data_IF_399889362441
#
_entry.id   IF_399889362441
#
_cell.length_a   1.000
_cell.length_b   1.000
_cell.length_c   1.000
_cell.angle_alpha   90.00
_cell.angle_beta   90.00
_cell.angle_gamma   90.00
#
_symmetry.space_group_name_H-M   'P 1'
#
loop_
_entity.id
_entity.type
_entity.pdbx_description
1 polymer ?
#
# COMPACT_ATOMS: atom_id res chain seq x y z
N UNK A 1 10.71 2.92 -9.82
CA UNK A 1 12.22 3.36 -10.10
C UNK A 1 12.79 4.63 -11.00
N UNK A 2 13.71 5.39 -10.73
CA UNK A 2 13.90 5.91 -11.99
C UNK A 2 14.98 5.62 -12.86
N UNK A 3 14.80 6.42 -14.20
CA UNK A 3 16.13 6.03 -15.46
C UNK A 3 17.89 5.45 -14.74
N UNK A 4 17.81 6.43 -14.13
CA UNK A 4 19.26 6.18 -13.60
C UNK A 4 19.40 4.56 -12.81
N UNK A 5 18.73 4.29 -11.85
CA UNK A 5 18.57 3.22 -11.25
C UNK A 5 19.00 1.63 -12.07
N UNK A 6 17.85 1.99 -12.76
CA UNK A 6 18.17 0.99 -14.17
C UNK A 6 19.59 0.89 -14.65
N UNK A 7 19.84 2.16 -15.00
CA UNK A 7 21.20 2.37 -16.08
C UNK A 7 22.14 1.85 -15.09
N UNK A 8 22.25 2.01 -13.23
CA UNK A 8 22.90 2.04 -12.58
C UNK A 8 23.51 0.02 -12.22
N UNK A 9 22.09 -0.40 -12.47
CA UNK A 9 22.23 -1.70 -12.38
C UNK A 9 22.14 -2.98 -13.51
N UNK A 10 22.37 -1.78 -14.86
CA UNK A 10 22.19 -2.43 -15.93
C UNK A 10 24.14 -2.39 -15.97
N UNK A 11 24.58 -1.28 -15.71
CA UNK A 11 25.95 -1.02 -15.43
C UNK A 11 26.67 -2.36 -15.05
N UNK A 12 26.50 -2.34 -13.53
CA UNK A 12 26.51 -3.48 -12.78
C UNK A 12 26.87 -4.97 -12.58
N UNK A 13 25.22 -4.97 -13.84
CA UNK A 13 25.35 -6.59 -13.81
C UNK A 13 25.41 -6.82 -15.36
N UNK A 14 25.85 -5.75 -16.27
CA UNK A 14 26.08 -5.78 -17.51
C UNK A 14 24.76 -6.18 -18.48
N UNK A 15 24.75 -5.22 -19.75
CA UNK A 15 23.71 -5.11 -20.09
C UNK A 15 22.99 -6.16 -20.78
N UNK A 16 22.01 -6.68 -21.04
CA UNK A 16 21.07 -7.64 -21.69
C UNK A 16 21.41 -8.89 -20.85
N UNK A 17 21.53 -8.63 -18.89
CA UNK A 17 21.19 -9.83 -18.03
C UNK A 17 20.12 -9.23 -16.79
N UNK A 18 19.52 -8.25 -17.37
CA UNK A 18 18.70 -7.49 -16.25
C UNK A 18 17.09 -7.84 -16.43
N UNK A 19 16.31 -8.36 -15.66
CA UNK A 19 15.17 -8.59 -16.13
C UNK A 19 14.27 -7.02 -16.96
N UNK A 20 14.98 -5.85 -16.62
CA UNK A 20 14.41 -4.72 -17.34
C UNK A 20 14.77 -4.82 -19.19
N UNK A 21 15.74 -5.20 -18.87
CA UNK A 21 16.14 -5.69 -21.11
C UNK A 21 15.65 -6.77 -21.42
N UNK A 22 15.21 -7.61 -20.51
CA UNK A 22 13.93 -8.55 -20.90
C UNK A 22 12.10 -8.18 -21.46
N UNK A 23 11.86 -6.76 -21.14
CA UNK A 23 10.84 -5.91 -20.59
C UNK A 23 10.24 -5.95 -22.33
N UNK A 24 9.15 -6.23 -22.68
CA UNK A 24 8.79 -5.98 -23.95
C UNK A 24 7.76 -4.86 -24.29
N UNK A 25 7.48 -4.59 -22.94
CA UNK A 25 6.60 -2.95 -23.28
C UNK A 25 7.10 -1.93 -22.01
N UNK A 26 8.02 -0.71 -22.47
CA UNK A 26 8.48 0.31 -21.79
C UNK A 26 7.58 1.64 -21.63
N UNK A 27 7.08 2.08 -20.75
CA UNK A 27 6.29 3.27 -20.40
C UNK A 27 7.52 4.47 -19.92
N UNK A 28 7.03 5.32 -19.87
CA UNK A 28 7.54 7.06 -19.12
C UNK A 28 5.95 7.27 -18.51
N UNK A 29 6.01 7.63 -17.26
CA UNK A 29 4.89 8.04 -16.21
C UNK A 29 5.34 9.34 -15.73
N UNK A 30 4.08 10.19 -15.63
CA UNK A 30 4.48 11.77 -14.65
C UNK A 30 4.07 11.35 -13.59
N UNK A 31 4.84 11.46 -12.35
CA UNK A 31 4.60 11.12 -11.10
C UNK A 31 4.55 12.50 -10.03
N UNK A 32 4.25 13.94 -10.93
CA UNK A 32 4.01 14.80 -9.90
C UNK A 32 2.19 14.56 -9.04
N UNK A 33 1.95 14.86 -7.78
CA UNK A 33 1.00 14.53 -6.80
C UNK A 33 -0.57 15.77 -7.74
N UNK A 34 -1.57 16.05 -6.97
CA UNK A 34 -2.39 16.68 -7.45
C UNK A 34 -2.30 17.96 -7.06
N UNK A 35 -1.42 18.03 -6.11
CA UNK A 35 -1.03 19.86 -5.71
C UNK A 35 0.23 20.10 -5.05
N UNK A 36 1.43 19.05 -6.16
CA UNK A 36 2.75 19.64 -6.09
C UNK A 36 3.42 18.94 -7.22
N UNK A 37 4.47 19.30 -6.98
CA UNK A 37 5.56 18.63 -8.04
C UNK A 37 6.14 17.40 -7.88
N UNK A 38 6.53 17.83 -6.89
CA UNK A 38 7.31 16.10 -5.70
C UNK A 38 6.25 15.80 -5.16
N UNK A 39 5.70 14.30 -5.87
CA UNK A 39 4.77 13.61 -5.05
C UNK A 39 5.60 12.84 -3.82
N UNK A 40 4.35 12.96 -2.80
CA UNK A 40 5.10 11.72 -2.01
C UNK A 40 4.74 10.00 -1.96
N UNK A 41 4.60 9.29 -1.07
CA UNK A 41 4.55 7.87 -1.30
C UNK A 41 3.07 7.43 -1.09
N UNK A 42 2.21 8.76 -0.58
CA UNK A 42 0.80 8.06 -0.33
C UNK A 42 -0.25 8.57 -1.79
N UNK A 43 0.42 9.74 -2.38
CA UNK A 43 -0.15 10.53 -3.70
C UNK A 43 0.01 9.34 -4.56
N UNK A 44 1.62 8.99 -4.57
CA UNK A 44 2.25 8.07 -5.57
C UNK A 44 1.56 6.56 -5.42
N UNK A 45 1.12 6.55 -4.81
CA UNK A 45 0.64 4.66 -3.73
C UNK A 45 -0.54 4.93 -4.64
N UNK A 46 -1.69 6.05 -4.32
CA UNK A 46 -3.21 6.30 -4.26
C UNK A 46 -3.16 6.29 -6.22
N UNK A 47 -2.21 6.97 -6.70
CA UNK A 47 -2.59 7.19 -8.11
C UNK A 47 -2.31 5.69 -8.88
N UNK A 48 -1.28 4.99 -8.37
CA UNK A 48 -0.80 3.33 -8.62
C UNK A 48 -2.14 2.60 -8.09
N UNK A 49 -2.79 3.04 -7.20
CA UNK A 49 -4.00 1.45 -6.92
C UNK A 49 -5.22 2.44 -7.52
N UNK A 50 -5.78 3.31 -8.03
CA UNK A 50 -6.76 3.62 -8.31
C UNK A 50 -6.79 4.41 -9.31
N UNK A 51 -6.08 4.65 -10.17
CA UNK A 51 -5.95 5.54 -11.20
C UNK A 51 -5.89 7.04 -11.48
N UNK A 52 -5.92 7.61 -10.20
CA UNK A 52 -6.55 8.73 -9.83
C UNK A 52 -5.53 9.54 -9.06
N UNK A 53 -5.11 10.78 -9.68
CA UNK A 53 -4.22 11.66 -8.78
C UNK A 53 -5.06 12.54 -7.53
N UNK A 54 -3.99 12.18 -6.60
CA UNK A 54 -4.40 12.87 -5.30
C UNK A 54 -3.46 13.99 -4.73
N UNK A 55 -3.66 14.89 -3.95
CA UNK A 55 -2.85 15.55 -2.76
C UNK A 55 -1.77 14.57 -2.09
N UNK A 56 -0.39 15.19 -2.42
CA UNK A 56 0.63 14.67 -0.95
C UNK A 56 0.12 14.62 0.53
N UNK A 57 0.09 13.44 0.88
CA UNK A 57 -0.19 12.66 1.91
C UNK A 57 -1.75 12.49 2.09
N UNK A 58 -2.15 12.37 1.01
CA UNK A 58 -3.71 11.63 0.79
C UNK A 58 -3.55 10.00 0.36
N UNK A 59 -4.56 9.39 1.13
CA UNK A 59 -4.21 7.67 0.50
C UNK A 59 -5.48 7.30 0.31
N UNK A 60 -5.75 6.31 -0.58
CA UNK A 60 -6.70 5.71 -1.29
C UNK A 60 -7.81 6.64 -1.44
N UNK A 61 -7.93 7.83 -1.45
CA UNK A 61 -8.94 8.84 -1.87
C UNK A 61 -8.72 9.86 -2.93
N UNK A 62 -9.46 10.69 -3.29
CA UNK A 62 -9.68 11.76 -4.22
C UNK A 62 -9.24 12.72 -4.00
N UNK A 63 -8.74 14.47 -4.22
CA UNK A 63 -8.70 15.68 -3.82
C UNK A 63 -9.46 16.18 -2.95
N UNK A 64 -10.83 15.70 -2.66
CA UNK A 64 -11.87 16.17 -2.07
C UNK A 64 -12.37 15.54 -1.14
N UNK A 65 -11.18 14.55 -0.55
CA UNK A 65 -11.66 13.10 0.16
C UNK A 65 -12.71 12.29 0.00
N UNK A 66 -12.95 12.40 -0.72
CA UNK A 66 -13.86 10.68 -1.26
C UNK A 66 -13.17 9.69 -1.73
N UNK A 67 -13.80 8.68 -0.86
CA UNK A 67 -12.91 7.71 -1.28
C UNK A 67 -13.03 7.08 -2.89
N UNK A 68 -11.78 6.72 -3.39
CA UNK A 68 -11.24 6.12 -4.67
C UNK A 68 -11.56 4.78 -4.39
N UNK A 69 -11.98 3.95 -5.71
CA UNK A 69 -11.46 2.56 -5.35
C UNK A 69 -10.02 2.11 -5.93
N UNK A 70 -9.59 0.75 -4.99
CA UNK A 70 -8.60 0.41 -5.86
C UNK A 70 -8.39 -0.51 -6.61
N UNK A 71 -7.65 -1.00 -7.78
CA UNK A 71 -7.26 -2.32 -8.51
C UNK A 71 -7.82 -3.50 -7.67
N UNK A 72 -7.42 -3.05 -6.29
CA UNK A 72 -7.63 -4.36 -5.30
C UNK A 72 -8.80 -4.67 -4.63
N UNK A 73 -9.29 -3.83 -4.73
CA UNK A 73 -10.99 -3.87 -4.89
C UNK A 73 -11.78 -4.64 -6.27
N UNK A 74 -11.51 -3.88 -7.29
CA UNK A 74 -12.06 -4.35 -8.46
C UNK A 74 -11.43 -5.94 -8.24
N UNK A 75 -10.64 -6.22 -8.03
CA UNK A 75 -10.01 -7.68 -7.97
C UNK A 75 -10.72 -8.95 -6.61
N UNK A 76 -11.10 -7.86 -6.01
CA UNK A 76 -12.02 -8.56 -4.48
C UNK A 76 -13.03 -9.09 -5.10
N UNK A 77 -13.68 -7.90 -5.83
CA UNK A 77 -14.88 -7.83 -6.42
C UNK A 77 -15.16 -9.42 -7.14
N UNK A 78 -14.44 -9.14 -7.85
CA UNK A 78 -14.28 -10.57 -9.25
C UNK A 78 -13.67 -11.48 -8.22
N UNK A 79 -13.38 -11.88 -7.01
CA UNK A 79 -13.36 -12.89 -6.45
C UNK A 79 -12.03 -13.63 -6.94
N UNK A 80 -11.03 -12.71 -6.81
CA UNK A 80 -8.98 -12.72 -7.45
C UNK A 80 -8.80 -12.97 -5.49
N UNK A 81 -8.22 -13.71 -5.04
CA UNK A 81 -7.33 -13.77 -3.96
C UNK A 81 -6.36 -12.55 -4.10
N UNK A 82 -6.18 -11.98 -2.96
CA UNK A 82 -5.43 -10.52 -3.02
C UNK A 82 -4.52 -10.61 -1.87
N UNK A 83 -3.68 -9.63 -1.72
CA UNK A 83 -2.76 -9.58 -0.62
C UNK A 83 -1.81 -8.56 -0.75
N UNK A 84 -1.10 -7.99 0.30
CA UNK A 84 0.18 -7.16 0.13
C UNK A 84 1.03 -7.93 1.26
N UNK A 85 2.58 -7.69 0.77
CA UNK A 85 3.72 -7.92 1.06
C UNK A 85 4.69 -7.45 1.08
N UNK A 86 4.91 -6.38 2.42
CA UNK A 86 5.90 -5.48 2.36
C UNK A 86 7.40 -5.82 3.42
N UNK A 87 8.32 -4.77 3.84
CA UNK A 87 9.35 -4.91 4.48
C UNK A 87 9.13 -3.80 5.73
N UNK A 88 7.99 -2.76 4.91
CA UNK A 88 7.30 -1.74 5.63
C UNK A 88 6.31 -1.84 6.70
N UNK A 89 5.98 -1.48 7.64
CA UNK A 89 4.67 -1.33 7.98
C UNK A 89 3.06 -1.59 7.51
N UNK A 90 2.42 -2.49 7.50
CA UNK A 90 1.28 -2.72 6.92
C UNK A 90 0.69 -1.07 6.62
N UNK A 91 0.24 -0.63 7.84
CA UNK A 91 0.03 0.64 7.66
C UNK A 91 0.31 2.25 7.00
N UNK A 92 1.65 1.61 6.02
CA UNK A 92 2.74 2.71 5.48
C UNK A 92 1.78 3.17 4.26
N UNK A 93 2.09 4.01 3.91
CA UNK A 93 1.43 5.01 2.56
C UNK A 93 1.16 3.99 1.37
N UNK A 94 2.32 3.88 0.55
CA UNK A 94 2.20 2.47 -0.48
C UNK A 94 1.53 1.11 -0.43
N UNK A 95 1.41 0.61 1.19
CA UNK A 95 0.42 -1.11 0.85
C UNK A 95 -0.52 -0.53 1.14
N UNK A 96 -0.82 0.47 2.32
CA UNK A 96 -2.12 1.43 2.82
C UNK A 96 -3.26 1.43 1.23
N UNK A 97 -2.14 2.17 0.16
CA UNK A 97 -3.18 3.07 -0.68
C UNK A 97 -4.19 1.96 -1.74
N UNK A 98 -3.93 0.75 -1.33
CA UNK A 98 -4.47 -0.23 -2.01
C UNK A 98 -5.73 -0.81 -1.42
N UNK A 99 -5.84 -0.10 0.22
CA UNK A 99 -7.04 -0.92 0.92
C UNK A 99 -7.62 -0.02 1.90
N UNK A 100 -7.27 1.06 2.04
CA UNK A 100 -7.48 2.33 2.68
C UNK A 100 -7.81 3.35 2.17
N UNK A 101 -8.71 4.43 3.17
CA UNK A 101 -9.03 5.56 2.49
C UNK A 101 -9.09 6.37 3.60
N UNK A 102 -7.92 7.68 3.50
CA UNK A 102 -7.83 8.21 4.86
C UNK A 102 -7.03 9.77 4.24
N UNK A 103 -7.73 10.85 4.62
CA UNK A 103 -6.61 12.06 4.14
C UNK A 103 -5.87 12.16 4.77
N UNK A 104 -5.44 11.84 5.93
CA UNK A 104 -3.98 11.68 5.88
C UNK A 104 -3.06 10.88 6.16
N UNK A 105 -1.82 10.61 5.38
CA UNK A 105 -1.17 9.32 5.93
C UNK A 105 -0.75 8.72 6.92
N UNK A 106 -0.95 9.70 7.96
CA UNK A 106 -0.42 9.04 9.60
C UNK A 106 -1.82 8.78 10.31
N UNK A 107 -2.76 8.68 9.84
CA UNK A 107 -3.70 8.27 10.74
C UNK A 107 -3.83 6.60 10.16
N UNK A 108 -2.89 6.24 11.77
CA UNK A 108 -2.29 4.63 11.23
C UNK A 108 -3.10 3.92 11.91
N UNK A 109 -3.98 4.31 13.19
CA UNK A 109 -4.89 3.71 13.83
C UNK A 109 -6.49 3.35 12.45
N UNK A 110 -6.79 4.04 12.21
CA UNK A 110 -7.61 4.37 11.17
C UNK A 110 -7.09 3.48 9.46
N UNK A 111 -6.10 3.46 9.50
CA UNK A 111 -5.89 2.51 8.51
C UNK A 111 -5.76 0.97 8.78
N UNK A 112 -5.24 0.74 10.14
CA UNK A 112 -5.20 -0.12 10.67
C UNK A 112 -6.68 -1.22 10.70
N UNK A 113 -7.55 -0.31 11.33
CA UNK A 113 -9.16 -0.91 11.35
C UNK A 113 -9.24 -1.17 10.27
N UNK A 114 -9.26 -0.22 8.69
CA UNK A 114 -9.31 -0.52 7.21
C UNK A 114 -8.50 -1.78 6.97
N UNK A 115 -7.44 -2.05 7.25
CA UNK A 115 -7.07 -3.50 7.11
C UNK A 115 -7.67 -4.12 7.45
N UNK A 116 -8.35 -4.79 9.06
CA UNK A 116 -8.89 -5.46 9.72
C UNK A 116 -10.13 -5.61 8.89
N UNK A 117 -10.78 -4.60 8.41
CA UNK A 117 -12.05 -4.89 7.73
C UNK A 117 -12.08 -4.69 6.30
N UNK A 118 -11.11 -4.99 5.58
CA UNK A 118 -10.74 -5.43 4.38
C UNK A 118 -10.71 -6.97 3.90
N UNK A 119 -11.11 -7.59 2.60
CA UNK A 119 -11.47 -8.49 2.14
C UNK A 119 -9.92 -9.39 2.21
N UNK A 120 -8.89 -8.72 2.11
CA UNK A 120 -7.54 -9.31 1.85
C UNK A 120 -7.40 -10.76 2.20
N UNK A 121 -7.11 -11.30 1.27
CA UNK A 121 -6.23 -12.86 1.35
C UNK A 121 -5.53 -13.23 2.76
N UNK A 122 -4.59 -11.96 2.53
CA UNK A 122 -2.83 -12.25 2.60
C UNK A 122 -2.08 -10.43 3.19
N UNK A 123 -2.03 -10.54 4.38
CA UNK A 123 -0.86 -9.25 4.40
C UNK A 123 -0.14 -9.61 5.24
N UNK A 124 1.44 -9.32 4.75
CA UNK A 124 2.64 -9.56 5.51
C UNK A 124 3.89 -8.23 5.82
N UNK A 125 3.44 -8.16 6.99
CA UNK A 125 4.25 -6.42 7.11
C UNK A 125 4.86 -6.73 8.62
N UNK A 126 5.46 -5.36 8.40
CA UNK A 126 5.47 -4.93 10.28
C UNK A 126 4.45 -3.88 10.67
N UNK A 127 4.31 -3.50 11.53
CA UNK A 127 3.36 -2.63 12.21
C UNK A 127 2.28 -2.84 13.43
N UNK A 128 2.75 -4.18 14.21
CA UNK A 128 2.31 -4.39 15.17
C UNK A 128 1.82 -3.62 16.03
N UNK A 129 2.40 -3.03 16.48
CA UNK A 129 2.52 -1.42 17.59
C UNK A 129 0.56 -1.12 17.34
N UNK A 130 0.57 -1.02 15.93
CA UNK A 130 -0.38 0.15 15.65
C UNK A 130 -1.98 -0.97 15.65
N UNK A 131 -2.08 -2.07 15.72
CA UNK A 131 -2.77 -3.30 16.23
C UNK A 131 -2.90 -3.26 17.55
N UNK A 132 -1.92 -3.20 18.57
CA UNK A 132 -2.25 -3.38 19.92
C UNK A 132 -2.72 -2.12 20.88
N UNK A 133 -3.44 -3.05 21.83
CA UNK A 133 -4.39 -2.00 22.36
C UNK A 133 -4.09 -0.44 22.97
N UNK A 134 -3.01 -1.20 23.37
CA UNK A 134 -2.15 0.59 24.50
C UNK A 134 -2.03 1.92 22.83
N UNK A 135 -1.60 1.56 21.98
CA UNK A 135 -1.17 2.36 21.41
C UNK A 135 -3.10 2.92 20.40
N UNK A 136 -3.77 2.50 21.16
CA UNK A 136 -5.31 2.73 20.32
C UNK A 136 -6.50 3.64 21.52
N UNK A 137 -6.63 4.67 20.46
CA UNK A 137 -7.77 5.46 21.36
C UNK A 137 -8.99 4.87 22.02
N UNK A 138 -9.35 3.77 20.90
CA UNK A 138 -10.47 2.78 21.78
C UNK A 138 -10.11 1.62 22.62
N UNK A 139 -8.80 1.14 22.96
CA UNK A 139 -8.33 0.39 23.62
C UNK A 139 -8.88 -1.36 23.03
N UNK A 140 -9.31 -1.27 21.94
CA UNK A 140 -9.30 -2.78 21.57
C UNK A 140 -8.56 -3.37 20.50
N UNK A 141 -7.61 -4.13 20.64
CA UNK A 141 -6.45 -4.96 19.86
C UNK A 141 -6.95 -5.15 18.18
N UNK A 142 -6.47 -4.70 17.52
CA UNK A 142 -6.69 -4.83 16.17
C UNK A 142 -6.35 -6.00 15.73
N UNK A 143 -5.56 -6.51 16.10
CA UNK A 143 -5.39 -8.20 15.91
C UNK A 143 -6.55 -8.81 16.59
N UNK A 144 -7.53 -8.42 17.18
CA UNK A 144 -8.91 -9.57 17.68
C UNK A 144 -9.71 -9.23 16.54
N UNK A 145 -10.15 -8.20 16.00
CA UNK A 145 -10.72 -7.60 15.18
C UNK A 145 -9.88 -8.75 13.57
N UNK A 146 -8.99 -8.64 13.80
CA UNK A 146 -8.61 -9.99 12.48
C UNK A 146 -8.61 -11.05 12.63
N UNK A 147 -8.54 -11.47 14.06
CA UNK A 147 -9.04 -13.17 14.04
C UNK A 147 -10.72 -12.99 14.14
N UNK A 148 -11.21 -12.15 14.40
CA UNK A 148 -13.03 -12.33 14.38
C UNK A 148 -13.09 -12.47 12.85
N UNK A 149 -12.70 -11.84 12.23
CA UNK A 149 -12.97 -12.01 10.48
C UNK A 149 -12.09 -13.33 10.23
N UNK A 150 -11.56 -14.08 10.88
CA UNK A 150 -10.95 -14.99 10.13
C UNK A 150 -9.72 -15.41 9.67
N UNK A 151 -8.99 -14.34 10.09
CA UNK A 151 -7.26 -14.26 9.77
C UNK A 151 -6.67 -14.85 10.73
N UNK A 152 -5.39 -15.87 10.25
CA UNK A 152 -4.82 -16.38 11.12
C UNK A 152 -3.69 -15.53 11.40
N UNK A 153 -3.20 -14.58 12.53
CA UNK A 153 -2.51 -13.77 13.14
C UNK A 153 -1.04 -14.31 13.43
N UNK A 154 -0.08 -14.64 12.50
CA UNK A 154 1.07 -14.88 13.07
C UNK A 154 1.98 -13.64 13.79
N UNK A 155 2.52 -13.55 14.98
CA UNK A 155 3.33 -12.51 15.14
C UNK A 155 4.99 -13.07 15.77
N UNK A 156 5.19 -14.21 15.40
CA UNK A 156 6.43 -15.00 15.63
C UNK A 156 6.91 -15.87 14.19
N UNK A 157 7.96 -15.51 13.43
CA UNK A 157 8.03 -16.07 12.46
C UNK A 157 8.31 -17.67 12.67
N UNK A 158 8.16 -17.98 13.42
CA UNK A 158 8.47 -19.51 13.86
C UNK A 158 7.57 -20.42 13.81
N UNK A 159 5.83 -19.60 13.94
CA UNK A 159 4.40 -19.98 13.57
C UNK A 159 4.03 -20.44 11.75
#
# INVERSE_FOLDING_TARGET
MGLSHVSMLMLEEGYGTTAFDRAQNIALITTYSANNRVTDSAAAGTALATRHKTGNGMLGVLPDSTAAESIMADAIRAGMPTGVVVTSTLQHATPGAFYAHVPYRRQYQRISDQLAGSDLTVAFGGGLKYAEASEREDGVPGIERLRDRGFRVLTDPSQ
#
